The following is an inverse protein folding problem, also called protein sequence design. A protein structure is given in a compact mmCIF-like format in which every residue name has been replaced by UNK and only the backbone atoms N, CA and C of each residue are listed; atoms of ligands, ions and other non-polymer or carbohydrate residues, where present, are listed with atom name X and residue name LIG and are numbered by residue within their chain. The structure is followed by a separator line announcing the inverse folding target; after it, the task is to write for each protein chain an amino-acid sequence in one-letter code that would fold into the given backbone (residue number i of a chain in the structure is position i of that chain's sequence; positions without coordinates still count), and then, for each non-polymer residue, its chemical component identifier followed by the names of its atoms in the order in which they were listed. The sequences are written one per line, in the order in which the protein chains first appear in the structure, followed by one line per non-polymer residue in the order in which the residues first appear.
data_IF_999939092891
#
_entry.id   IF_999939092891
#
_cell.length_a   1.000
_cell.length_b   1.000
_cell.length_c   1.000
_cell.angle_alpha   90.00
_cell.angle_beta   90.00
_cell.angle_gamma   90.00
#
_symmetry.space_group_name_H-M   'P 1'
#
loop_
_entity.id
_entity.type
_entity.pdbx_description
1 polymer ?
#
# COMPACT_ATOMS: atom_id res chain seq x y z
N UNK A 1 15.95 26.28 49.91
CA UNK A 1 14.74 25.54 49.74
C UNK A 1 15.20 23.86 49.56
N UNK A 2 14.98 23.13 50.16
CA UNK A 2 15.14 21.82 49.72
C UNK A 2 14.24 21.61 48.34
N UNK A 3 14.17 20.65 47.66
CA UNK A 3 13.79 19.82 47.03
C UNK A 3 12.80 19.18 46.81
N UNK A 4 10.77 19.19 46.00
CA UNK A 4 9.97 18.65 46.68
C UNK A 4 10.52 16.95 46.25
N UNK A 5 9.98 16.35 47.18
CA UNK A 5 9.87 14.83 47.12
C UNK A 5 8.79 14.58 46.14
N UNK A 6 9.26 13.21 45.29
CA UNK A 6 8.76 12.61 44.27
C UNK A 6 7.46 11.95 45.10
N UNK A 7 6.79 11.99 45.09
CA UNK A 7 5.44 11.43 45.27
C UNK A 7 5.76 9.71 44.77
N UNK A 8 5.02 8.98 45.90
CA UNK A 8 5.50 7.69 45.88
C UNK A 8 4.37 7.14 44.68
N UNK A 9 5.04 5.76 43.80
CA UNK A 9 4.34 5.34 42.74
C UNK A 9 2.94 4.78 43.68
N UNK A 10 1.61 4.70 43.03
CA UNK A 10 0.54 5.24 43.91
C UNK A 10 -0.02 4.00 43.61
N UNK A 11 -0.71 3.23 44.75
CA UNK A 11 -1.27 1.87 45.21
C UNK A 11 -1.99 1.22 44.13
N UNK A 12 -2.29 1.29 43.19
CA UNK A 12 -2.52 0.62 41.94
C UNK A 12 -2.41 -0.71 41.90
N UNK A 13 -0.79 -0.94 42.12
CA UNK A 13 -0.65 -2.56 41.90
C UNK A 13 -0.97 -3.41 42.86
N UNK A 14 -1.27 -2.54 43.90
CA UNK A 14 -1.89 -3.49 44.95
C UNK A 14 -3.17 -3.86 45.13
N UNK A 15 -4.05 -3.31 44.18
CA UNK A 15 -5.39 -3.32 44.26
C UNK A 15 -5.67 -5.12 43.27
N UNK A 16 -4.30 -5.04 42.43
CA UNK A 16 -4.61 -5.51 41.26
C UNK A 16 -4.43 -7.34 42.08
N UNK A 17 -3.76 -7.57 43.05
CA UNK A 17 -3.37 -8.53 44.01
C UNK A 17 -4.56 -8.94 44.70
N UNK A 18 -5.75 -8.39 45.04
CA UNK A 18 -7.04 -8.47 45.91
C UNK A 18 -7.93 -8.69 45.27
N UNK A 19 -7.63 -8.78 43.56
CA UNK A 19 -8.91 -9.18 42.61
C UNK A 19 -9.30 -10.58 42.54
N UNK A 20 -10.26 -11.15 42.62
CA UNK A 20 -10.61 -12.94 42.26
C UNK A 20 -9.97 -13.13 40.51
N UNK A 21 -9.50 -14.20 40.67
CA UNK A 21 -8.46 -14.41 39.28
C UNK A 21 -9.91 -14.43 38.09
N UNK A 22 -11.04 -14.65 38.17
CA UNK A 22 -11.56 -14.18 37.08
C UNK A 22 -12.27 -12.67 37.05
N UNK A 23 -12.45 -12.05 38.05
CA UNK A 23 -12.84 -10.48 38.11
C UNK A 23 -11.35 -9.81 37.36
N UNK A 24 -10.12 -10.16 38.01
CA UNK A 24 -8.31 -10.01 37.14
C UNK A 24 -8.66 -9.72 35.99
N UNK A 25 -9.29 -11.43 35.29
CA UNK A 25 -8.84 -11.91 34.03
C UNK A 25 -9.86 -10.95 33.22
N UNK A 26 -11.22 -10.47 33.72
CA UNK A 26 -12.38 -9.71 32.73
C UNK A 26 -11.49 -7.81 32.73
N UNK A 27 -11.01 -7.96 33.49
CA UNK A 27 -10.58 -6.41 33.98
C UNK A 27 -9.55 -6.62 32.59
N UNK A 28 -8.82 -6.94 33.14
CA UNK A 28 -7.43 -7.27 31.59
C UNK A 28 -8.26 -7.04 30.40
N UNK A 29 -9.41 -8.29 30.23
CA UNK A 29 -9.81 -8.07 28.83
C UNK A 29 -10.33 -6.82 28.75
N UNK A 30 -10.76 -5.77 29.36
CA UNK A 30 -10.86 -4.66 29.42
C UNK A 30 -9.83 -3.52 28.68
N UNK A 31 -8.33 -3.95 28.71
CA UNK A 31 -7.30 -2.92 28.59
C UNK A 31 -7.28 -2.71 27.03
N UNK A 32 -6.84 -1.43 26.68
CA UNK A 32 -6.29 -2.04 25.25
C UNK A 32 -5.49 -3.09 24.72
N UNK A 33 -5.23 -3.39 23.36
CA UNK A 33 -4.50 -4.38 23.21
C UNK A 33 -3.05 -4.37 23.42
N UNK A 34 -2.34 -3.52 23.24
CA UNK A 34 -0.85 -2.95 23.77
C UNK A 34 -0.62 -2.73 24.98
N UNK A 35 -1.39 -1.79 25.64
CA UNK A 35 -1.86 -2.38 27.75
C UNK A 35 -1.76 -3.34 27.51
N UNK A 36 -2.20 -4.43 27.31
CA UNK A 36 -2.64 -5.84 27.93
C UNK A 36 -1.53 -6.23 27.44
N UNK A 37 -0.61 -6.26 26.15
CA UNK A 37 0.45 -6.69 25.80
C UNK A 37 1.92 -6.02 26.62
N UNK A 38 1.39 -4.79 27.29
CA UNK A 38 2.93 -4.89 27.69
C UNK A 38 2.89 -5.13 29.38
N UNK A 39 1.67 -5.19 30.33
CA UNK A 39 1.53 -4.80 31.47
C UNK A 39 0.71 -5.84 31.48
N UNK A 40 -0.13 -6.41 30.98
CA UNK A 40 -1.48 -7.41 31.64
C UNK A 40 -0.53 -8.77 31.86
N UNK A 41 0.27 -9.30 31.49
CA UNK A 41 1.62 -10.80 32.13
C UNK A 41 2.01 -10.37 33.47
N UNK A 42 2.75 -8.69 33.64
CA UNK A 42 3.44 -8.34 34.77
C UNK A 42 2.46 -8.47 35.59
N UNK A 43 0.95 -8.73 35.98
CA UNK A 43 0.30 -8.58 37.26
C UNK A 43 0.19 -9.75 38.26
N UNK A 44 0.55 -11.22 37.61
CA UNK A 44 0.33 -12.26 38.38
C UNK A 44 0.61 -13.31 37.19
N UNK A 45 1.16 -14.56 37.73
CA UNK A 45 1.47 -15.70 37.29
C UNK A 45 0.22 -16.54 36.19
N UNK A 46 -1.42 -15.95 36.75
CA UNK A 46 -2.09 -16.77 36.42
C UNK A 46 -2.61 -15.92 35.40
N UNK A 47 -2.31 -14.46 35.03
CA UNK A 47 -2.80 -13.73 34.26
C UNK A 47 -1.67 -13.89 33.09
N UNK A 48 -0.36 -13.88 32.91
CA UNK A 48 0.78 -14.58 32.70
C UNK A 48 0.36 -15.97 31.80
N UNK A 49 0.06 -16.98 32.76
CA UNK A 49 -0.66 -18.13 31.80
C UNK A 49 -1.61 -18.12 31.40
N UNK A 50 -2.65 -17.36 30.97
CA UNK A 50 -3.89 -17.00 30.64
C UNK A 50 -3.74 -16.24 29.07
N UNK A 51 -2.72 -15.00 29.66
CA UNK A 51 -2.03 -14.42 28.30
C UNK A 51 -0.78 -14.59 27.48
N UNK A 52 -0.84 -15.80 27.33
CA UNK A 52 0.71 -16.18 26.36
C UNK A 52 0.05 -16.45 25.19
N UNK A 53 -0.84 -16.54 24.33
CA UNK A 53 -0.79 -16.47 22.99
C UNK A 53 -0.65 -15.34 22.24
N UNK A 54 0.12 -15.32 20.85
CA UNK A 54 0.47 -14.18 20.38
C UNK A 54 -0.31 -13.15 20.31
N UNK A 55 -1.43 -13.40 20.11
CA UNK A 55 -2.61 -12.00 20.50
C UNK A 55 -2.11 -11.62 21.72
N UNK A 56 -2.08 -11.33 22.79
CA UNK A 56 -1.41 -10.88 23.65
C UNK A 56 0.02 -10.50 24.00
N UNK A 57 0.80 -11.18 23.33
CA UNK A 57 2.46 -10.31 23.66
C UNK A 57 2.93 -9.64 22.41
N UNK A 58 2.07 -9.93 21.46
CA UNK A 58 1.96 -8.75 20.07
C UNK A 58 1.96 -7.44 20.12
N UNK A 59 2.86 -6.36 20.11
CA UNK A 59 2.62 -4.80 20.60
C UNK A 59 2.48 -4.52 18.75
N UNK A 60 1.21 -4.18 18.43
CA UNK A 60 0.86 -3.38 17.49
C UNK A 60 1.20 -1.97 17.25
N UNK A 61 2.05 -1.46 16.75
CA UNK A 61 2.57 0.09 16.74
C UNK A 61 1.87 0.76 16.31
N UNK A 62 0.38 0.53 15.30
CA UNK A 62 -0.93 1.10 15.01
C UNK A 62 -1.44 1.83 15.98
N UNK A 63 -1.32 1.03 16.64
CA UNK A 63 -2.50 1.21 18.31
C UNK A 63 -1.51 2.34 19.28
N UNK A 64 -2.14 3.06 20.39
CA UNK A 64 -1.79 3.63 21.59
C UNK A 64 -0.63 2.55 21.95
N UNK A 65 0.38 2.63 22.83
CA UNK A 65 1.32 2.28 23.56
C UNK A 65 1.64 2.74 24.71
N UNK A 66 1.78 2.13 25.82
CA UNK A 66 1.88 2.63 27.33
C UNK A 66 3.14 3.63 27.30
N UNK A 67 3.31 4.75 27.45
CA UNK A 67 4.43 5.61 27.14
C UNK A 67 5.90 5.20 28.05
N UNK A 68 5.24 4.59 29.22
CA UNK A 68 6.93 3.61 29.96
C UNK A 68 7.20 2.50 29.28
N UNK A 69 6.31 2.06 28.70
CA UNK A 69 7.19 0.54 28.31
C UNK A 69 7.83 1.40 26.89
N UNK A 70 7.30 2.26 26.11
CA UNK A 70 8.08 2.35 25.02
C UNK A 70 9.24 3.39 24.93
N UNK A 71 9.30 4.29 26.11
CA UNK A 71 10.62 4.98 26.70
C UNK A 71 11.66 3.92 27.24
N UNK A 72 11.12 2.89 27.48
CA UNK A 72 12.01 1.66 27.94
C UNK A 72 12.67 0.91 26.65
N UNK A 73 11.87 0.66 25.45
CA UNK A 73 12.32 -0.05 24.86
C UNK A 73 13.25 1.37 23.68
N UNK A 74 12.58 2.48 23.63
CA UNK A 74 13.18 3.29 22.43
C UNK A 74 13.72 4.72 22.77
N UNK A 75 13.64 4.73 24.40
CA UNK A 75 14.20 6.27 24.54
C UNK A 75 15.55 5.46 25.21
N UNK A 76 16.23 4.75 25.14
CA UNK A 76 17.44 4.22 25.38
C UNK A 76 19.10 5.01 24.45
N UNK A 77 20.00 5.13 25.11
CA UNK A 77 21.22 5.49 24.04
C UNK A 77 21.29 4.61 23.16
N UNK A 78 21.53 4.98 21.74
CA UNK A 78 21.63 4.29 20.93
C UNK A 78 20.25 2.83 20.51
N UNK A 79 19.08 2.75 20.94
CA UNK A 79 18.12 2.34 20.62
C UNK A 79 17.95 2.18 18.96
N UNK A 80 18.08 3.19 18.40
CA UNK A 80 17.98 3.59 17.13
C UNK A 80 19.36 2.95 16.26
N UNK A 81 20.12 2.70 16.97
CA UNK A 81 21.79 2.24 16.12
C UNK A 81 20.79 1.33 15.00
N UNK A 82 20.55 0.14 15.69
CA UNK A 82 20.33 -1.12 14.76
C UNK A 82 19.33 -1.19 13.99
N UNK A 83 17.94 -0.13 13.76
CA UNK A 83 17.68 0.65 12.75
C UNK A 83 17.90 0.88 11.31
N UNK A 84 17.24 1.24 10.37
CA UNK A 84 18.13 1.66 9.04
C UNK A 84 17.12 2.70 9.11
N UNK A 85 17.67 3.64 7.88
CA UNK A 85 16.78 5.13 7.58
C UNK A 85 15.19 4.87 7.53
N UNK A 86 15.32 3.79 7.12
CA UNK A 86 13.40 3.45 6.46
C UNK A 86 12.45 2.91 7.58
N UNK A 87 13.63 1.92 8.77
CA UNK A 87 12.63 1.24 9.86
C UNK A 87 12.32 2.40 10.78
N UNK A 88 13.35 3.47 10.74
CA UNK A 88 13.11 4.85 11.67
C UNK A 88 12.18 5.44 11.35
N UNK A 89 11.87 5.74 10.16
CA UNK A 89 10.80 6.47 9.15
C UNK A 89 9.42 5.70 9.39
N UNK A 90 9.36 4.87 9.31
CA UNK A 90 8.23 3.96 10.06
C UNK A 90 7.82 3.61 11.19
N UNK A 91 8.87 4.00 12.10
CA UNK A 91 8.44 3.47 13.47
C UNK A 91 7.46 5.16 13.72
N UNK A 92 8.49 6.21 13.17
CA UNK A 92 7.68 7.38 13.53
C UNK A 92 6.46 7.39 12.89
N UNK A 93 6.34 7.23 11.43
CA UNK A 93 5.10 7.03 10.80
C UNK A 93 4.38 6.13 11.48
N UNK A 94 4.35 5.04 11.91
CA UNK A 94 3.28 3.93 13.07
C UNK A 94 2.79 4.92 14.37
N UNK A 95 4.00 5.28 15.12
CA UNK A 95 3.54 5.86 16.09
C UNK A 95 2.90 7.54 15.62
N UNK A 96 2.96 8.13 15.13
CA UNK A 96 1.63 9.36 14.22
C UNK A 96 0.41 8.65 14.44
N UNK A 97 0.52 7.66 13.51
CA UNK A 97 -0.87 7.32 13.23
C UNK A 97 -1.46 6.50 14.38
N UNK A 98 -1.19 6.15 15.56
CA UNK A 98 -1.29 5.65 16.40
C UNK A 98 -2.19 6.53 17.67
N UNK A 99 -1.81 7.82 17.44
CA UNK A 99 -2.12 8.95 17.85
C UNK A 99 -1.37 9.07 19.49
N UNK A 100 -0.42 8.97 19.60
CA UNK A 100 0.45 8.57 21.18
C UNK A 100 1.52 10.02 20.65
N UNK A 101 1.15 11.26 21.27
CA UNK A 101 1.76 11.90 20.94
C UNK A 101 3.18 12.25 21.46
N UNK A 102 3.03 11.55 23.06
CA UNK A 102 4.12 11.89 23.82
C UNK A 102 5.29 10.97 23.77
N UNK A 103 5.04 9.75 23.05
CA UNK A 103 5.76 9.04 22.60
C UNK A 103 6.48 9.39 20.54
N UNK A 104 5.94 9.71 20.33
CA UNK A 104 6.06 10.44 18.94
C UNK A 104 7.16 11.55 19.56
N UNK A 105 6.84 12.45 20.32
CA UNK A 105 7.95 13.33 20.97
C UNK A 105 9.13 13.01 20.94
N UNK A 106 9.01 11.66 21.94
CA UNK A 106 10.19 11.39 22.39
C UNK A 106 11.21 10.42 21.16
N UNK A 107 10.40 10.13 20.29
CA UNK A 107 11.16 9.83 18.76
C UNK A 107 11.33 10.76 18.41
N UNK A 108 10.65 11.75 18.08
CA UNK A 108 11.30 12.75 17.19
C UNK A 108 12.99 13.52 17.68
N UNK A 109 13.07 13.47 18.88
CA UNK A 109 14.12 14.08 19.55
C UNK A 109 15.41 12.75 19.14
N UNK A 110 14.75 11.46 19.43
CA UNK A 110 16.04 10.66 19.08
C UNK A 110 16.46 9.52 17.95
N UNK A 111 15.56 10.21 16.94
CA UNK A 111 15.33 9.08 15.62
C UNK A 111 16.24 9.36 14.93
N UNK A 112 17.04 10.72 14.93
CA UNK A 112 18.11 11.12 14.20
C UNK A 112 17.54 11.32 12.52
N UNK A 113 16.45 11.40 12.09
CA UNK A 113 15.81 11.91 11.00
C UNK A 113 14.36 13.08 11.26
N UNK A 114 14.76 13.55 10.03
CA UNK A 114 13.90 14.87 9.89
C UNK A 114 12.05 13.90 10.00
N UNK A 115 11.40 15.27 10.46
CA UNK A 115 9.93 14.65 10.58
C UNK A 115 9.51 14.87 8.84
N UNK A 116 8.84 14.00 8.63
CA UNK A 116 8.77 14.12 7.20
C UNK A 116 7.18 14.24 6.46
N UNK A 117 6.65 14.86 5.25
CA UNK A 117 5.43 14.85 4.84
C UNK A 117 4.73 13.38 4.77
N UNK A 118 5.29 12.75 4.85
CA UNK A 118 4.82 10.93 5.05
C UNK A 118 4.18 10.74 5.88
N UNK A 119 4.86 11.04 7.45
CA UNK A 119 4.54 11.26 8.40
C UNK A 119 3.11 12.26 8.96
N UNK A 120 3.08 13.27 8.58
CA UNK A 120 1.59 13.56 8.48
C UNK A 120 0.84 13.23 7.72
N UNK A 121 1.01 12.82 6.75
CA UNK A 121 0.03 11.58 5.69
C UNK A 121 -1.04 10.88 6.49
N UNK A 122 0.59 9.90 7.02
CA UNK A 122 -0.17 8.71 8.01
C UNK A 122 -0.77 9.03 9.57
N UNK A 123 -0.55 10.47 10.27
CA UNK A 123 -1.59 10.96 11.21
C UNK A 123 -2.67 11.23 10.63
N UNK A 124 -2.84 11.88 9.45
CA UNK A 124 -4.02 12.69 8.81
C UNK A 124 -5.05 11.45 8.36
N UNK A 125 -4.55 10.47 7.83
CA UNK A 125 -4.87 8.84 7.08
C UNK A 125 -5.97 8.15 8.34
N UNK A 126 -5.13 8.38 9.84
CA UNK A 126 -5.51 7.89 10.83
C UNK A 126 -6.27 9.09 11.76
N UNK A 127 -6.80 9.81 10.98
CA UNK A 127 -7.23 10.98 11.63
C UNK A 127 -6.90 11.54 13.61
N UNK A 128 -5.50 11.83 13.42
CA UNK A 128 -5.33 12.08 14.74
C UNK A 128 -5.09 13.07 14.84
N UNK A 129 -5.88 14.34 15.12
CA UNK A 129 -5.77 15.56 14.88
C UNK A 129 -4.47 16.82 15.98
N UNK A 130 -4.56 15.87 17.19
CA UNK A 130 -3.66 15.97 17.60
C UNK A 130 -1.90 16.52 18.07
N UNK A 131 -1.91 15.02 17.21
CA UNK A 131 -0.51 14.37 16.85
C UNK A 131 -0.25 15.53 14.65
N UNK A 132 -1.26 15.88 14.29
CA UNK A 132 -1.27 16.84 13.35
C UNK A 132 -1.28 18.13 13.22
N UNK A 133 -1.97 18.75 14.57
CA UNK A 133 -1.25 20.11 14.65
C UNK A 133 -0.16 20.21 15.54
N UNK A 134 0.43 19.19 16.49
CA UNK A 134 1.65 19.08 17.17
C UNK A 134 2.42 19.53 15.40
N UNK A 135 2.61 18.44 14.57
CA UNK A 135 3.65 18.32 13.63
C UNK A 135 3.43 19.61 12.39
N UNK A 136 2.85 20.18 13.14
CA UNK A 136 1.61 21.73 11.83
C UNK A 136 2.98 22.76 12.78
N UNK A 137 2.81 22.99 14.17
CA UNK A 137 3.79 23.70 14.81
C UNK A 137 5.61 23.87 14.80
N UNK A 138 5.46 22.33 14.52
CA UNK A 138 7.16 21.82 14.53
C UNK A 138 7.51 22.61 13.09
N UNK A 139 6.50 23.60 12.53
CA UNK A 139 7.19 24.02 11.02
C UNK A 139 7.86 22.98 9.76
N UNK A 140 7.95 22.21 9.94
CA UNK A 140 8.38 21.06 9.08
C UNK A 140 7.97 20.77 7.82
N UNK A 141 7.26 21.97 6.99
CA UNK A 141 6.81 21.61 6.10
C UNK A 141 6.44 23.04 5.41
N UNK A 142 7.82 23.33 4.33
CA UNK A 142 7.95 24.10 3.17
C UNK A 142 7.07 24.44 2.29
N UNK A 143 5.53 24.30 1.99
CA UNK A 143 5.16 24.64 0.78
C UNK A 143 4.25 23.67 0.28
N UNK A 144 3.95 22.16 1.25
CA UNK A 144 3.17 21.02 0.38
C UNK A 144 2.22 19.97 1.01
N UNK A 145 2.34 19.99 2.65
CA UNK A 145 2.47 19.24 3.49
C UNK A 145 0.23 19.09 3.29
N UNK A 146 -0.15 20.35 2.98
CA UNK A 146 -1.84 20.54 3.45
C UNK A 146 -2.73 19.26 2.09
N UNK A 147 -1.90 19.49 0.89
CA UNK A 147 -2.66 18.83 -0.11
C UNK A 147 -2.59 17.39 0.26
N UNK A 148 -1.27 17.07 0.57
CA UNK A 148 -0.73 15.37 1.02
C UNK A 148 -1.52 14.87 1.88
N UNK A 149 -1.76 15.70 3.28
CA UNK A 149 -2.73 15.37 4.50
C UNK A 149 -4.05 15.25 4.13
N UNK A 150 -4.54 16.60 3.30
CA UNK A 150 -6.01 16.21 3.10
C UNK A 150 -6.07 14.88 2.01
N UNK A 151 -5.09 14.65 1.21
CA UNK A 151 -5.70 13.48 0.25
C UNK A 151 -5.69 12.14 0.56
N UNK A 152 -4.26 12.19 1.88
CA UNK A 152 -4.29 10.93 2.80
C UNK A 152 -5.32 10.60 3.71
N UNK A 153 -6.16 11.82 4.11
CA UNK A 153 -7.39 11.85 5.12
C UNK A 153 -8.56 11.40 4.30
N UNK A 154 -8.97 11.63 3.04
CA UNK A 154 -9.85 11.57 2.32
C UNK A 154 -9.77 10.14 1.71
N UNK A 155 -8.54 9.53 1.17
CA UNK A 155 -8.42 7.90 1.19
C UNK A 155 -8.48 7.35 2.19
N UNK A 156 -8.42 7.57 3.39
CA UNK A 156 -8.73 6.73 4.96
C UNK A 156 -10.34 7.64 4.95
N UNK A 157 -11.09 8.50 4.58
CA UNK A 157 -12.51 8.42 4.97
C UNK A 157 -12.66 9.24 6.86
N UNK A 158 -11.47 9.72 6.42
CA UNK A 158 -11.53 10.72 8.25
C UNK A 158 -12.20 12.29 7.71
N UNK A 159 -13.22 12.58 7.53
CA UNK A 159 -13.61 13.61 7.16
C UNK A 159 -13.55 14.87 8.32
N UNK A 160 -13.28 14.44 9.20
CA UNK A 160 -13.15 15.66 10.57
C UNK A 160 -12.00 16.01 10.22
N UNK A 161 -11.17 15.47 9.50
CA UNK A 161 -9.53 15.87 9.59
C UNK A 161 -9.93 16.58 7.92
N UNK A 162 -10.46 16.38 6.93
CA UNK A 162 -10.42 17.11 5.87
C UNK A 162 -10.68 18.03 6.08
N UNK A 163 -11.86 18.56 6.76
CA UNK A 163 -12.57 19.98 7.21
C UNK A 163 -11.74 20.37 7.93
N UNK A 164 -10.91 20.20 9.00
CA UNK A 164 -9.98 21.12 9.43
C UNK A 164 -8.96 21.62 8.64
N UNK A 165 -7.98 20.55 7.82
CA UNK A 165 -7.14 20.62 7.01
C UNK A 165 -7.60 22.02 5.93
N UNK A 166 -8.99 21.41 5.49
CA UNK A 166 -9.27 22.90 4.27
C UNK A 166 -9.72 24.04 5.21
N UNK A 167 -10.31 23.89 6.48
CA UNK A 167 -9.96 25.48 7.00
C UNK A 167 -8.44 26.24 7.90
N UNK A 168 -7.65 25.18 8.13
CA UNK A 168 -6.06 25.66 8.23
C UNK A 168 -4.73 25.97 7.39
N UNK A 169 -5.30 25.40 5.76
CA UNK A 169 -4.44 25.75 4.87
C UNK A 169 -4.93 27.11 4.38
N UNK A 170 -5.75 27.99 4.66
CA UNK A 170 -6.27 29.09 3.97
C UNK A 170 -4.58 30.58 4.13
N UNK A 171 -4.78 30.19 5.74
CA UNK A 171 -3.43 31.09 6.08
C UNK A 171 -2.44 30.76 5.57
N UNK A 172 -2.20 29.95 4.64
CA UNK A 172 -0.55 29.50 4.38
C UNK A 172 -0.34 29.89 2.92
N UNK A 173 -1.53 31.31 2.67
CA UNK A 173 -0.90 31.75 1.29
C UNK A 173 -0.27 31.89 -0.19
N UNK A 174 -0.63 29.83 -0.28
CA UNK A 174 0.47 29.52 -1.27
C UNK A 174 -0.64 28.59 -2.28
N UNK A 175 -1.25 27.59 -1.74
CA UNK A 175 -2.11 26.81 -1.54
C UNK A 175 -3.89 26.71 -1.92
N UNK A 176 -4.29 27.29 -3.03
CA UNK A 176 -6.12 27.65 -2.78
C UNK A 176 -6.21 25.71 -2.70
N UNK A 177 -6.56 24.86 -1.38
CA UNK A 177 -6.77 23.94 -1.37
C UNK A 177 -8.89 24.05 -1.92
N UNK A 178 -9.27 25.01 -2.03
CA UNK A 178 -10.92 25.32 -2.35
C UNK A 178 -10.70 25.54 -3.78
N UNK A 179 -9.36 25.37 -4.63
CA UNK A 179 -9.74 25.50 -5.90
C UNK A 179 -10.61 23.99 -6.75
N UNK A 180 -10.56 24.25 -8.05
CA UNK A 180 -11.81 22.65 -8.38
C UNK A 180 -10.58 21.83 -8.20
N UNK A 181 -9.55 22.38 -9.20
CA UNK A 181 -8.80 20.85 -9.33
C UNK A 181 -7.98 20.57 -7.90
N UNK A 182 -7.66 21.33 -6.79
CA UNK A 182 -7.27 20.48 -5.30
C UNK A 182 -8.84 19.61 -4.98
N UNK A 183 -10.15 19.84 -4.86
CA UNK A 183 -11.14 19.08 -4.26
C UNK A 183 -11.45 17.65 -5.35
N UNK A 184 -11.12 18.23 -6.43
CA UNK A 184 -11.74 16.94 -7.35
C UNK A 184 -10.66 15.94 -6.91
N UNK A 185 -8.70 15.84 -6.69
CA UNK A 185 -8.37 15.39 -6.66
C UNK A 185 -8.63 14.69 -5.15
N UNK A 186 -8.90 15.12 -3.80
CA UNK A 186 -9.71 15.00 -2.75
C UNK A 186 -10.88 13.55 -3.18
N UNK A 187 -11.52 14.29 -4.15
CA UNK A 187 -12.92 13.29 -4.39
C UNK A 187 -12.66 12.33 -4.91
N UNK A 188 -11.30 12.06 -5.86
CA UNK A 188 -11.05 11.10 -6.45
C UNK A 188 -10.21 10.22 -4.97
N UNK A 189 -9.55 10.61 -4.14
CA UNK A 189 -8.79 10.12 -3.33
C UNK A 189 -10.05 9.17 -2.24
N UNK A 190 -10.83 10.08 -2.19
CA UNK A 190 -11.89 9.85 -0.92
C UNK A 190 -12.59 8.22 -1.98
N UNK A 191 -12.82 8.61 -3.05
CA UNK A 191 -13.47 7.58 -4.13
C UNK A 191 -12.16 6.22 -4.12
N UNK A 192 -10.89 6.50 -4.36
CA UNK A 192 -10.09 5.22 -4.18
C UNK A 192 -10.12 4.55 -2.52
N UNK A 193 -10.12 5.38 -1.75
CA UNK A 193 -10.42 4.60 -0.30
C UNK A 193 -12.08 3.91 -0.06
N UNK A 194 -13.13 3.99 -1.26
CA UNK A 194 -14.77 3.67 -1.29
C UNK A 194 -15.45 4.50 -0.12
N UNK A 195 -14.52 5.40 0.31
CA UNK A 195 -15.64 6.96 1.03
C UNK A 195 -16.74 7.43 0.20
N UNK A 196 -17.90 6.98 0.17
CA UNK A 196 -18.58 7.32 -1.31
C UNK A 196 -19.16 8.81 -0.08
N UNK A 197 -19.57 8.43 0.60
CA UNK A 197 -20.42 9.77 1.51
C UNK A 197 -19.58 11.28 1.27
N UNK A 198 -17.60 10.59 1.73
CA UNK A 198 -16.97 12.19 1.88
C UNK A 198 -16.74 12.30 0.36
N UNK A 199 -16.47 11.56 -0.64
CA UNK A 199 -16.53 11.96 -2.22
C UNK A 199 -18.07 12.73 -2.67
N UNK A 200 -19.43 12.47 -2.29
CA UNK A 200 -20.26 12.84 -2.89
C UNK A 200 -20.46 14.17 -2.11
N UNK A 201 -19.87 14.23 -0.87
CA UNK A 201 -19.60 15.78 -0.08
C UNK A 201 -18.81 16.42 -0.84
N UNK A 202 -17.33 16.00 -1.09
CA UNK A 202 -16.90 17.20 -2.05
C UNK A 202 -16.87 17.75 -3.03
N UNK A 203 -18.25 16.60 -3.77
CA UNK A 203 -18.41 16.47 -5.34
C UNK A 203 -19.63 17.74 -5.22
N UNK A 204 -20.73 17.44 -4.30
CA UNK A 204 -21.59 18.44 -4.34
C UNK A 204 -21.53 20.24 -3.80
N UNK A 205 -19.94 20.38 -3.70
CA UNK A 205 -19.73 21.15 -3.08
C UNK A 205 -18.84 21.83 -4.61
N UNK A 206 -19.08 21.02 -5.81
CA UNK A 206 -18.71 21.23 -7.29
C UNK A 206 -19.71 21.04 -8.05
N UNK A 207 -19.57 21.88 -9.78
CA UNK A 207 -19.75 21.99 -10.76
C UNK A 207 -18.56 20.82 -11.13
N UNK A 208 -18.57 19.59 -11.20
CA UNK A 208 -17.87 18.38 -12.19
C UNK A 208 -18.48 18.58 -13.96
N UNK A 209 -19.25 19.32 -14.23
CA UNK A 209 -19.64 19.46 -15.34
C UNK A 209 -18.55 20.27 -16.13
N UNK A 210 -18.15 21.19 -15.82
CA UNK A 210 -16.67 21.68 -16.38
C UNK A 210 -15.30 21.25 -16.92
N UNK A 211 -15.21 20.23 -15.95
CA UNK A 211 -13.85 19.64 -16.07
C UNK A 211 -14.17 18.26 -16.67
N UNK A 212 -13.52 18.25 -17.74
CA UNK A 212 -13.57 16.81 -18.39
C UNK A 212 -12.63 15.29 -18.48
N UNK A 213 -11.39 16.14 -17.58
CA UNK A 213 -10.34 15.53 -17.12
C UNK A 213 -10.65 14.72 -15.74
N UNK A 214 -11.39 15.84 -14.69
CA UNK A 214 -11.36 15.64 -13.69
C UNK A 214 -12.26 14.20 -13.58
N UNK A 215 -13.62 14.33 -14.66
CA UNK A 215 -14.60 12.83 -14.18
C UNK A 215 -14.14 11.96 -15.23
N UNK A 216 -12.96 11.85 -16.12
CA UNK A 216 -12.17 10.26 -16.15
C UNK A 216 -10.98 10.35 -14.85
N UNK A 217 -10.81 11.00 -14.31
CA UNK A 217 -9.64 10.58 -13.09
C UNK A 217 -10.78 9.62 -11.82
N UNK A 218 -11.94 10.60 -11.83
CA UNK A 218 -12.56 10.27 -10.83
C UNK A 218 -13.56 8.54 -11.16
N UNK A 219 -13.65 8.66 -12.31
CA UNK A 219 -14.48 7.15 -12.86
C UNK A 219 -13.43 6.00 -12.47
N UNK A 220 -12.04 6.19 -13.04
CA UNK A 220 -10.58 5.17 -12.39
C UNK A 220 -10.45 5.27 -11.03
N UNK A 221 -10.65 6.10 -9.87
CA UNK A 221 -10.80 6.27 -8.79
C UNK A 221 -11.79 5.41 -7.80
N UNK A 222 -12.87 5.50 -8.51
CA UNK A 222 -14.17 4.98 -8.02
C UNK A 222 -14.39 3.28 -8.93
N UNK A 223 -13.91 2.94 -9.60
CA UNK A 223 -13.56 1.29 -10.26
C UNK A 223 -12.34 1.00 -9.59
N UNK A 224 -11.39 1.53 -8.64
CA UNK A 224 -10.48 0.89 -7.88
C UNK A 224 -11.02 0.91 -6.24
N UNK A 225 -12.06 2.07 -6.03
CA UNK A 225 -12.38 1.44 -4.10
C UNK A 225 -13.96 1.94 -3.85
N UNK A 226 -15.04 1.70 -4.94
CA UNK A 226 -15.76 2.25 -4.85
C UNK A 226 -16.52 0.39 -5.13
N UNK A 227 -17.91 0.24 -4.51
CA UNK A 227 -18.58 -0.34 -5.36
C UNK A 227 -19.47 -0.47 -6.87
N UNK A 228 -19.68 -1.61 -7.57
CA UNK A 228 -20.13 -1.25 -8.81
C UNK A 228 -21.78 -0.70 -9.05
N UNK A 229 -22.39 -0.48 -7.99
CA UNK A 229 -23.53 0.31 -8.01
C UNK A 229 -23.15 2.08 -7.95
N UNK A 230 -21.83 2.32 -6.92
CA UNK A 230 -21.65 3.45 -6.94
C UNK A 230 -20.83 3.83 -8.58
N UNK A 231 -20.23 3.09 -8.84
CA UNK A 231 -19.35 3.74 -10.30
C UNK A 231 -20.13 3.56 -11.44
N UNK A 232 -21.49 2.61 -11.62
CA UNK A 232 -22.96 2.77 -12.34
C UNK A 232 -23.40 3.82 -12.53
N UNK A 233 -23.43 4.74 -11.16
CA UNK A 233 -24.06 6.15 -10.71
C UNK A 233 -23.38 7.16 -11.31
N UNK A 234 -21.71 7.02 -10.99
CA UNK A 234 -20.59 7.88 -11.24
C UNK A 234 -20.68 7.85 -12.97
N UNK A 235 -20.51 6.98 -13.76
CA UNK A 235 -20.60 6.54 -15.19
C UNK A 235 -21.82 7.17 -15.96
N UNK A 236 -23.05 7.20 -15.11
CA UNK A 236 -24.43 7.86 -16.15
C UNK A 236 -24.26 9.32 -15.36
N UNK A 237 -23.52 9.76 -14.07
CA UNK A 237 -23.48 10.94 -14.28
C UNK A 237 -22.67 11.86 -14.86
N UNK A 238 -21.93 11.22 -15.21
CA UNK A 238 -20.52 11.56 -15.63
C UNK A 238 -20.27 10.92 -16.86
N UNK A 239 -20.60 10.72 -18.13
CA UNK A 239 -20.38 9.53 -19.01
C UNK A 239 -19.08 10.22 -19.62
N UNK A 240 -18.12 9.08 -20.11
CA UNK A 240 -17.06 9.88 -20.70
C UNK A 240 -17.54 10.03 -22.23
N UNK A 241 -17.21 10.84 -22.67
CA UNK A 241 -17.41 11.82 -23.71
C UNK A 241 -16.54 10.99 -24.93
N UNK A 242 -17.44 10.31 -25.77
CA UNK A 242 -16.05 10.37 -27.28
C UNK A 242 -15.25 11.34 -27.61
N UNK A 243 -14.07 11.29 -27.66
CA UNK A 243 -13.17 12.24 -28.26
C UNK A 243 -13.92 12.70 -30.18
N UNK A 244 -13.70 13.56 -30.29
CA UNK A 244 -13.35 14.02 -31.76
C UNK A 244 -12.47 12.96 -32.47
N UNK A 245 -13.39 11.52 -33.17
CA UNK A 245 -12.81 10.36 -33.39
C UNK A 245 -12.59 9.38 -32.84
N UNK A 246 -13.41 9.63 -31.20
CA UNK A 246 -12.99 9.31 -30.45
C UNK A 246 -13.51 7.46 -30.34
N UNK A 247 -12.08 6.33 -29.92
CA UNK A 247 -12.23 5.07 -29.52
C UNK A 247 -12.80 4.75 -28.02
N UNK A 248 -12.71 3.55 -27.65
CA UNK A 248 -13.30 2.83 -26.18
C UNK A 248 -12.34 3.18 -25.29
N UNK A 249 -10.82 4.06 -25.78
CA UNK A 249 -9.27 3.67 -25.18
C UNK A 249 -9.74 4.69 -24.13
N UNK A 250 -10.57 5.29 -23.27
CA UNK A 250 -10.83 5.90 -22.17
C UNK A 250 -11.57 4.94 -21.00
N UNK A 251 -12.19 3.63 -21.39
CA UNK A 251 -13.27 2.75 -20.73
C UNK A 251 -12.12 1.85 -19.91
N UNK A 252 -10.08 1.76 -21.23
CA UNK A 252 -9.42 1.02 -20.53
C UNK A 252 -8.75 1.12 -19.61
N UNK A 253 -8.72 2.53 -19.04
CA UNK A 253 -8.06 2.75 -17.68
C UNK A 253 -8.73 2.48 -16.39
N UNK A 254 -10.24 2.50 -16.68
CA UNK A 254 -11.40 2.47 -15.76
C UNK A 254 -11.19 0.62 -15.42
N UNK A 255 -11.41 -0.07 -16.28
CA UNK A 255 -11.25 -1.39 -16.30
C UNK A 255 -9.75 -2.35 -16.10
N UNK A 256 -8.81 -1.53 -16.39
CA UNK A 256 -7.68 -1.89 -15.53
C UNK A 256 -7.70 -1.57 -14.12
N UNK A 257 -8.14 -0.04 -13.76
CA UNK A 257 -8.48 -0.12 -12.14
C UNK A 257 -9.14 -0.84 -11.26
N UNK A 258 -10.15 -1.41 -12.37
CA UNK A 258 -11.34 -2.44 -11.83
C UNK A 258 -10.47 -3.80 -11.51
N UNK A 259 -10.04 -4.20 -12.59
CA UNK A 259 -9.26 -5.94 -12.42
C UNK A 259 -8.27 -5.77 -11.22
N UNK A 260 -8.01 -4.28 -10.47
CA UNK A 260 -7.13 -4.24 -9.55
C UNK A 260 -7.66 -3.92 -8.55
N UNK A 261 -8.99 -3.98 -8.60
CA UNK A 261 -9.40 -3.15 -7.12
C UNK A 261 -9.61 -4.36 -6.17
N UNK A 262 -9.57 -4.05 -4.93
CA UNK A 262 -9.70 -4.82 -3.70
C UNK A 262 -10.87 -5.14 -3.30
N UNK A 263 -11.99 -4.50 -3.88
CA UNK A 263 -13.87 -4.89 -3.61
C UNK A 263 -13.72 -6.25 -4.15
N UNK A 264 -14.82 -7.21 -3.33
CA UNK A 264 -15.57 -8.13 -3.84
C UNK A 264 -15.61 -8.03 -5.35
N UNK A 265 -16.08 -7.29 -6.00
CA UNK A 265 -17.29 -6.94 -6.69
C UNK A 265 -16.71 -6.60 -7.52
N UNK A 266 -15.20 -6.53 -8.10
CA UNK A 266 -14.01 -6.68 -9.05
C UNK A 266 -14.61 -7.09 -10.36
N UNK A 267 -14.51 -8.42 -10.43
CA UNK A 267 -15.31 -9.33 -11.32
C UNK A 267 -16.42 -8.78 -12.42
N UNK A 268 -17.45 -8.10 -11.14
CA UNK A 268 -18.60 -7.76 -11.81
C UNK A 268 -18.15 -6.17 -12.43
N UNK A 269 -17.40 -5.49 -11.89
CA UNK A 269 -16.97 -4.07 -12.57
C UNK A 269 -16.24 -4.65 -14.01
N UNK A 270 -15.66 -5.70 -13.79
CA UNK A 270 -14.80 -5.91 -15.19
C UNK A 270 -15.61 -5.83 -16.75
N UNK A 271 -16.50 -7.38 -16.14
CA UNK A 271 -17.91 -7.63 -16.92
C UNK A 271 -18.53 -6.53 -17.42
N UNK A 272 -19.14 -5.46 -16.23
CA UNK A 272 -19.86 -4.61 -16.57
C UNK A 272 -19.25 -3.49 -17.80
N UNK A 273 -17.74 -3.13 -17.41
CA UNK A 273 -16.92 -2.92 -18.31
C UNK A 273 -17.04 -3.53 -19.59
N UNK A 274 -16.84 -4.23 -19.81
CA UNK A 274 -16.63 -4.94 -21.23
C UNK A 274 -18.01 -4.70 -21.72
N UNK A 275 -19.08 -5.24 -21.47
CA UNK A 275 -19.92 -4.95 -21.44
C UNK A 275 -20.36 -3.71 -22.25
N UNK A 276 -19.76 -2.31 -22.04
CA UNK A 276 -19.83 -1.36 -22.59
C UNK A 276 -18.71 -1.07 -23.56
N UNK A 277 -17.96 -2.23 -23.90
CA UNK A 277 -17.01 -2.24 -25.03
C UNK A 277 -15.54 -1.91 -24.57
N UNK A 278 -15.30 -1.85 -23.80
CA UNK A 278 -13.61 -1.97 -23.24
C UNK A 278 -13.06 -2.97 -23.47
N UNK A 279 -12.52 -3.24 -24.34
CA UNK A 279 -11.38 -3.72 -24.96
C UNK A 279 -10.41 -5.13 -24.21
N UNK A 280 -10.94 -6.21 -24.26
CA UNK A 280 -10.33 -7.01 -23.72
C UNK A 280 -8.90 -7.36 -24.22
N UNK A 281 -9.15 -7.30 -25.78
CA UNK A 281 -7.30 -7.53 -26.65
C UNK A 281 -6.13 -6.72 -26.21
N UNK A 282 -6.37 -5.74 -25.75
CA UNK A 282 -5.29 -4.97 -25.62
C UNK A 282 -4.63 -4.28 -24.47
N UNK A 283 -5.49 -5.51 -23.30
CA UNK A 283 -4.81 -4.33 -21.46
C UNK A 283 -4.14 -5.68 -21.13
N UNK A 284 -2.61 -5.03 -21.43
CA UNK A 284 -1.92 -6.02 -20.23
C UNK A 284 -1.66 -5.23 -19.33
N UNK A 285 -2.11 -3.77 -19.23
CA UNK A 285 -1.84 -3.07 -17.86
C UNK A 285 -2.96 -3.52 -17.10
N UNK A 286 -4.34 -4.10 -17.10
CA UNK A 286 -5.42 -5.40 -16.19
C UNK A 286 -4.43 -6.28 -15.90
N UNK A 287 -3.97 -7.05 -16.31
CA UNK A 287 -2.87 -8.62 -15.78
C UNK A 287 -2.32 -7.85 -14.94
N UNK A 288 -1.41 -6.79 -15.23
CA UNK A 288 -0.04 -6.00 -14.58
C UNK A 288 -0.94 -5.33 -13.00
N UNK A 289 -2.13 -4.53 -12.96
CA UNK A 289 -2.92 -4.49 -11.73
C UNK A 289 -3.11 -5.50 -11.19
N UNK A 290 -4.02 -6.52 -11.86
CA UNK A 290 -4.42 -7.57 -10.57
C UNK A 290 -3.42 -8.42 -10.27
N UNK A 291 -2.23 -8.48 -10.77
CA UNK A 291 -0.46 -9.31 -10.00
C UNK A 291 -0.64 -8.45 -8.79
N UNK A 292 0.04 -6.95 -8.82
CA UNK A 292 -0.22 -6.32 -7.23
C UNK A 292 -0.86 -6.99 -6.27
N UNK A 293 -2.32 -7.71 -6.79
CA UNK A 293 -3.00 -7.96 -5.70
C UNK A 293 -2.94 -9.32 -5.12
N UNK A 294 -3.02 -9.33 -3.52
CA UNK A 294 -3.15 -10.64 -2.60
C UNK A 294 -3.33 -12.09 -3.13
N UNK A 295 -4.81 -11.67 -4.03
CA UNK A 295 -4.87 -12.94 -4.75
C UNK A 295 -4.62 -12.96 -6.14
N UNK A 296 -3.68 -12.38 -6.85
CA UNK A 296 -2.96 -12.46 -7.68
C UNK A 296 -3.10 -13.78 -9.01
N UNK A 297 -2.95 -14.70 -8.67
CA UNK A 297 -3.35 -16.02 -9.26
C UNK A 297 -4.74 -16.41 -9.57
N UNK A 298 -5.56 -15.80 -8.68
CA UNK A 298 -7.03 -16.32 -9.13
C UNK A 298 -7.96 -15.09 -9.94
N UNK A 299 -7.19 -14.01 -10.13
CA UNK A 299 -7.50 -13.00 -11.21
C UNK A 299 -6.86 -13.11 -11.88
N UNK A 300 -5.81 -13.44 -11.92
CA UNK A 300 -5.02 -13.56 -13.47
C UNK A 300 -5.38 -14.60 -13.97
N UNK A 301 -5.77 -15.90 -13.80
CA UNK A 301 -6.82 -17.26 -14.19
C UNK A 301 -8.08 -16.75 -14.46
N UNK A 302 -8.50 -15.76 -14.17
CA UNK A 302 -10.32 -15.40 -14.56
C UNK A 302 -10.17 -14.23 -15.61
N UNK A 303 -8.98 -13.70 -15.36
CA UNK A 303 -8.69 -12.77 -17.03
C UNK A 303 -8.38 -13.71 -18.07
N UNK A 304 -7.61 -14.58 -17.82
CA UNK A 304 -7.11 -15.48 -19.00
C UNK A 304 -8.26 -16.04 -19.79
N UNK A 305 -9.08 -16.67 -18.35
CA UNK A 305 -10.46 -17.43 -19.49
C UNK A 305 -11.86 -16.60 -20.23
N UNK A 306 -11.16 -15.16 -19.91
CA UNK A 306 -11.74 -13.82 -21.18
C UNK A 306 -10.76 -13.41 -22.22
N UNK A 307 -9.43 -14.03 -22.37
CA UNK A 307 -9.09 -13.67 -23.09
C UNK A 307 -7.95 -12.56 -23.04
N UNK A 308 -7.77 -12.26 -21.96
CA UNK A 308 -6.56 -11.26 -21.87
C UNK A 308 -5.92 -11.81 -21.47
N UNK A 309 -4.41 -11.81 -22.34
CA UNK A 309 -3.39 -11.83 -22.62
C UNK A 309 -2.26 -12.06 -21.44
N UNK A 310 -1.31 -13.17 -21.11
CA UNK A 310 0.08 -12.88 -19.97
C UNK A 310 0.96 -12.36 -20.63
N UNK A 311 1.07 -12.16 -21.83
CA UNK A 311 2.07 -11.42 -22.66
C UNK A 311 1.91 -10.69 -23.85
N UNK A 312 2.71 -9.50 -23.87
CA UNK A 312 2.69 -8.98 -25.03
C UNK A 312 3.46 -9.29 -26.19
N UNK A 313 3.42 -10.84 -26.48
CA UNK A 313 3.87 -11.59 -27.61
C UNK A 313 2.95 -11.05 -28.80
N UNK A 314 3.47 -10.19 -29.55
CA UNK A 314 3.19 -9.81 -30.81
C UNK A 314 2.52 -11.00 -31.59
N UNK A 315 1.30 -11.14 -31.83
CA UNK A 315 0.35 -12.31 -32.62
C UNK A 315 1.04 -12.36 -33.53
N UNK A 316 2.02 -12.91 -34.29
CA UNK A 316 2.68 -13.13 -35.74
C UNK A 316 2.04 -14.72 -36.16
N UNK A 317 1.86 -15.90 -34.83
CA UNK A 317 1.15 -16.78 -35.66
C UNK A 317 0.00 -17.27 -35.58
N UNK A 318 -1.11 -15.99 -35.33
CA UNK A 318 -2.58 -16.61 -35.07
C UNK A 318 -3.15 -15.71 -36.42
N UNK A 319 -2.29 -14.60 -36.81
CA UNK A 319 -2.79 -13.85 -38.49
C UNK A 319 -2.52 -14.90 -39.55
N UNK A 320 -1.74 -15.93 -39.36
CA UNK A 320 -1.26 -16.85 -40.73
C UNK A 320 -2.10 -17.64 -41.25
N UNK A 321 -3.45 -18.03 -40.38
CA UNK A 321 -4.47 -18.50 -40.64
C UNK A 321 -5.60 -18.02 -41.94
N UNK A 322 -4.94 -17.76 -42.92
CA UNK A 322 -5.44 -17.62 -43.91
C UNK A 322 -5.44 -16.94 -45.40
N UNK A 323 -3.79 -17.41 -46.19
CA UNK A 323 -3.58 -17.48 -47.25
C UNK A 323 -2.87 -18.70 -47.55
N UNK A 324 -3.53 -19.32 -48.58
CA UNK A 324 -2.15 -20.51 -48.78
C UNK A 324 -1.27 -19.74 -50.10
N UNK A 325 0.07 -20.40 -49.74
CA UNK A 325 0.85 -20.14 -50.97
C UNK A 325 2.07 -18.72 -50.22
N UNK A 326 3.08 -19.07 -49.50
CA UNK A 326 4.55 -18.21 -49.56
C UNK A 326 5.07 -18.84 -49.07
N UNK A 327 6.62 -19.04 -49.77
CA UNK A 327 7.63 -20.70 -49.46
C UNK A 327 8.22 -20.43 -47.84
N UNK A 328 8.79 -21.72 -47.57
CA UNK A 328 9.14 -21.77 -46.11
C UNK A 328 11.13 -20.97 -46.41
N UNK A 329 10.82 -20.27 -45.23
CA UNK A 329 12.28 -19.99 -45.07
C UNK A 329 13.29 -20.71 -43.80
N UNK A 330 14.33 -21.31 -44.52
CA UNK A 330 15.13 -22.00 -43.38
C UNK A 330 15.16 -21.94 -41.59
N UNK A 331 15.15 -22.38 -40.80
CA UNK A 331 15.24 -22.56 -39.56
C UNK A 331 17.39 -22.53 -39.64
N UNK A 332 17.70 -21.57 -39.44
CA UNK A 332 19.29 -21.05 -39.13
C UNK A 332 19.46 -19.21 -38.55
N UNK A 333 20.02 -19.98 -37.77
CA UNK A 333 21.12 -18.65 -36.77
C UNK A 333 19.72 -17.26 -36.38
N UNK A 334 18.52 -17.22 -35.43
CA UNK A 334 18.68 -15.91 -35.04
C UNK A 334 18.55 -15.97 -33.62
N UNK A 335 19.65 -15.46 -32.87
CA UNK A 335 19.69 -14.70 -31.63
C UNK A 335 18.56 -14.05 -31.19
N UNK A 336 17.93 -14.79 -30.12
CA UNK A 336 16.94 -14.10 -29.40
C UNK A 336 17.04 -12.48 -29.23
N UNK A 337 16.71 -11.72 -30.09
CA UNK A 337 16.58 -10.66 -29.93
C UNK A 337 15.90 -9.71 -28.93
N UNK A 338 16.45 -8.79 -27.70
CA UNK A 338 15.87 -8.18 -26.92
C UNK A 338 14.72 -8.89 -26.25
N UNK A 339 14.27 -8.77 -24.97
CA UNK A 339 13.70 -9.59 -24.28
C UNK A 339 13.17 -8.18 -23.92
N UNK A 340 11.84 -8.01 -24.60
CA UNK A 340 10.78 -7.46 -23.42
C UNK A 340 10.19 -8.34 -22.62
N UNK A 341 10.79 -8.01 -21.32
CA UNK A 341 10.32 -8.92 -20.16
C UNK A 341 8.83 -8.17 -20.10
N UNK A 342 7.56 -9.03 -19.86
CA UNK A 342 6.06 -7.91 -19.89
C UNK A 342 6.12 -7.86 -18.25
N UNK A 343 5.30 -6.40 -18.38
CA UNK A 343 5.50 -5.66 -16.75
C UNK A 343 4.86 -6.48 -15.56
N UNK A 344 3.96 -7.54 -16.76
CA UNK A 344 2.96 -8.35 -15.50
C UNK A 344 3.95 -8.79 -14.88
N UNK A 345 4.75 -9.71 -15.44
CA UNK A 345 5.96 -10.67 -14.62
C UNK A 345 7.06 -9.61 -13.45
N UNK A 346 7.32 -8.66 -13.57
CA UNK A 346 8.08 -7.76 -12.71
C UNK A 346 7.11 -7.55 -11.30
N UNK A 347 5.50 -6.54 -12.05
CA UNK A 347 4.56 -6.57 -11.15
C UNK A 347 4.08 -7.84 -10.16
N UNK A 348 4.59 -8.89 -10.53
CA UNK A 348 4.20 -10.43 -10.27
C UNK A 348 5.60 -10.79 -9.29
N UNK A 349 6.41 -10.47 -9.26
CA UNK A 349 7.60 -10.45 -8.93
C UNK A 349 7.89 -9.76 -7.77
N UNK A 350 7.77 -8.21 -7.72
CA UNK A 350 7.82 -6.73 -6.92
C UNK A 350 6.61 -7.23 -5.78
N UNK A 351 6.02 -7.93 -6.39
CA UNK A 351 4.18 -8.57 -5.36
C UNK A 351 4.59 -9.52 -4.71
N UNK A 352 5.61 -10.12 -4.45
CA UNK A 352 6.21 -11.42 -4.14
C UNK A 352 5.52 -12.20 -4.41
N UNK A 353 4.91 -12.43 -5.24
CA UNK A 353 3.24 -13.41 -5.75
C UNK A 353 3.99 -14.80 -6.36
N UNK A 354 5.23 -15.90 -5.67
CA UNK A 354 5.57 -16.79 -5.94
C UNK A 354 4.79 -17.58 -6.68
N UNK A 355 3.13 -18.02 -6.45
CA UNK A 355 2.79 -18.80 -6.83
C UNK A 355 1.89 -18.39 -8.30
N UNK A 356 1.93 -16.94 -8.19
CA UNK A 356 0.85 -16.46 -9.91
C UNK A 356 2.33 -16.69 -10.90
N UNK A 357 4.07 -16.17 -10.27
CA UNK A 357 4.59 -16.37 -10.72
C UNK A 357 5.15 -17.79 -11.54
N UNK A 358 4.93 -18.94 -10.63
CA UNK A 358 5.01 -20.04 -11.09
C UNK A 358 3.90 -20.67 -11.95
N UNK A 359 2.80 -20.02 -11.89
CA UNK A 359 1.65 -20.21 -12.81
C UNK A 359 1.90 -19.39 -14.33
N UNK A 360 2.40 -18.36 -14.18
CA UNK A 360 2.91 -17.59 -15.77
C UNK A 360 3.85 -18.69 -16.12
N UNK A 361 4.91 -19.00 -15.36
CA UNK A 361 5.75 -19.67 -16.17
C UNK A 361 5.66 -20.97 -16.90
N UNK A 362 4.43 -21.85 -15.64
CA UNK A 362 4.16 -23.36 -16.20
C UNK A 362 3.50 -23.31 -17.85
N UNK A 363 3.51 -21.39 -17.99
CA UNK A 363 2.42 -21.03 -19.35
C UNK A 363 2.84 -20.81 -20.38
N UNK A 364 4.21 -20.24 -20.26
CA UNK A 364 5.29 -19.74 -21.22
C UNK A 364 5.68 -20.81 -21.95
N UNK A 365 5.47 -21.04 -23.09
CA UNK A 365 5.96 -21.57 -23.68
C UNK A 365 7.77 -21.50 -24.47
N UNK A 366 7.61 -20.01 -23.98
CA UNK A 366 8.77 -19.75 -24.64
C UNK A 366 9.71 -18.97 -23.49
N UNK A 367 9.33 -18.93 -22.27
CA UNK A 367 10.14 -18.65 -20.95
C UNK A 367 11.13 -19.47 -20.48
N UNK A 368 12.19 -19.61 -20.66
CA UNK A 368 13.09 -20.86 -19.75
C UNK A 368 13.71 -19.38 -18.42
N UNK A 369 13.64 -20.23 -17.43
CA UNK A 369 14.05 -19.06 -15.95
C UNK A 369 15.87 -18.81 -15.88
N UNK A 370 15.99 -20.24 -16.69
CA UNK A 370 17.66 -19.86 -17.27
C UNK A 370 18.12 -18.89 -18.13
N UNK A 371 16.92 -18.46 -18.53
CA UNK A 371 17.57 -16.89 -19.37
C UNK A 371 16.37 -16.07 -18.25
N UNK A 372 16.36 -15.97 -17.04
CA UNK A 372 15.69 -15.28 -16.51
C UNK A 372 16.46 -13.89 -15.89
N UNK A 373 15.92 -12.97 -16.75
CA UNK A 373 16.69 -11.52 -16.79
C UNK A 373 16.79 -11.03 -14.96
N UNK A 374 17.85 -10.35 -15.22
CA UNK A 374 18.28 -10.23 -13.94
C UNK A 374 16.91 -9.01 -13.05
N UNK A 375 15.84 -8.57 -13.85
CA UNK A 375 14.82 -7.54 -13.23
C UNK A 375 14.19 -8.16 -12.69
N UNK A 376 13.88 -9.30 -13.21
CA UNK A 376 13.09 -10.22 -11.96
C UNK A 376 13.50 -10.93 -10.38
N UNK A 377 15.06 -11.20 -10.05
CA UNK A 377 15.42 -10.96 -9.44
C UNK A 377 15.69 -9.47 -8.73
N UNK A 378 15.55 -8.27 -8.89
CA UNK A 378 15.61 -7.62 -8.52
C UNK A 378 14.24 -6.81 -7.56
N UNK A 379 12.98 -7.13 -8.54
CA UNK A 379 12.17 -7.23 -7.81
C UNK A 379 11.30 -7.84 -7.37
N UNK A 380 11.99 -9.23 -7.21
CA UNK A 380 12.12 -10.62 -6.00
C UNK A 380 12.60 -9.70 -4.71
N UNK A 381 13.55 -9.09 -4.84
CA UNK A 381 14.46 -8.58 -3.84
C UNK A 381 14.02 -7.43 -2.81
N UNK A 382 13.10 -6.50 -3.71
CA UNK A 382 12.22 -5.50 -3.66
C UNK A 382 11.50 -5.99 -2.50
N UNK A 383 10.65 -7.09 -2.85
CA UNK A 383 9.32 -7.43 -2.18
C UNK A 383 9.93 -8.34 -1.00
N UNK A 384 11.34 -8.43 -0.82
CA UNK A 384 11.25 -9.26 0.38
C UNK A 384 11.27 -10.91 0.57
N UNK A 385 10.52 -11.37 -0.66
CA UNK A 385 9.90 -12.53 -0.35
C UNK A 385 11.21 -13.54 -0.17
N UNK A 386 11.76 -13.89 0.59
CA UNK A 386 12.69 -15.12 0.48
C UNK A 386 12.65 -16.34 -0.21
N UNK A 387 11.19 -16.82 -0.20
CA UNK A 387 10.82 -18.27 -1.19
C UNK A 387 10.83 -17.82 -2.36
N UNK A 388 10.62 -16.93 -2.98
CA UNK A 388 10.56 -16.36 -4.46
C UNK A 388 12.11 -16.02 -4.77
N UNK A 389 13.03 -15.17 -3.88
CA UNK A 389 14.00 -15.33 -4.15
C UNK A 389 15.10 -16.80 -4.41
N UNK A 390 15.00 -17.41 -3.41
CA UNK A 390 15.42 -18.62 -3.34
C UNK A 390 15.01 -19.53 -4.52
N UNK A 391 13.99 -19.73 -4.82
CA UNK A 391 13.15 -20.01 -5.59
C UNK A 391 13.84 -19.44 -7.78
N UNK A 392 13.75 -18.25 -7.51
CA UNK A 392 14.10 -17.52 -8.77
C UNK A 392 16.15 -18.06 -9.27
N UNK A 393 16.20 -17.67 -7.42
CA UNK A 393 17.76 -18.29 -7.44
C UNK A 393 18.55 -20.01 -8.12
N UNK A 394 17.69 -20.77 -7.11
CA UNK A 394 17.75 -22.61 -7.92
C UNK A 394 17.55 -22.40 -9.33
N UNK A 395 17.20 -21.73 -10.12
CA UNK A 395 16.58 -21.69 -11.77
C UNK A 395 17.60 -21.09 -12.30
N UNK A 396 18.58 -20.57 -11.65
CA UNK A 396 19.63 -20.24 -12.43
C UNK A 396 19.75 -18.34 -12.98
N UNK A 397 18.86 -17.69 -12.21
CA UNK A 397 18.83 -16.18 -12.47
C UNK A 397 20.17 -15.40 -12.19
N UNK A 398 20.82 -14.56 -12.87
CA UNK A 398 21.98 -13.78 -12.50
C UNK A 398 21.43 -12.97 -11.49
N UNK A 399 22.67 -12.71 -10.82
CA UNK A 399 22.71 -10.98 -10.49
C UNK A 399 22.68 -9.97 -11.38
N UNK A 400 21.68 -8.87 -10.88
CA UNK A 400 21.69 -7.97 -11.48
C UNK A 400 22.78 -6.70 -10.69
N UNK A 401 23.05 -5.74 -11.33
CA UNK A 401 23.83 -4.41 -11.00
C UNK A 401 23.68 -3.72 -9.12
N UNK A 402 22.12 -3.66 -9.29
CA UNK A 402 21.41 -3.34 -8.24
C UNK A 402 20.45 -4.23 -7.12
N UNK A 403 20.66 -5.63 -7.22
CA UNK A 403 20.32 -6.23 -6.14
C UNK A 403 19.77 -5.75 -4.65
N UNK A 404 21.51 -5.77 -4.59
CA UNK A 404 21.80 -5.20 -2.68
C UNK A 404 20.90 -3.85 -2.50
N UNK A 405 21.07 -2.80 -3.86
CA UNK A 405 20.14 -1.85 -3.64
C UNK A 405 18.84 -2.07 -3.48
N UNK A 406 18.16 -2.70 -4.30
CA UNK A 406 16.65 -3.32 -4.13
C UNK A 406 16.24 -3.81 -3.09
N UNK A 407 17.05 -4.81 -2.33
CA UNK A 407 16.38 -5.44 -1.42
C UNK A 407 16.64 -4.76 -0.03
N UNK A 408 17.53 -3.34 0.24
CA UNK A 408 17.73 -2.26 1.09
C UNK A 408 16.74 -1.26 0.94
N UNK A 409 15.84 -1.17 -0.30
CA UNK A 409 15.00 -0.01 -0.27
C UNK A 409 13.32 -1.07 -0.06
N UNK A 410 13.52 -2.57 0.22
CA UNK A 410 12.25 -3.17 0.16
C UNK A 410 12.48 -3.34 2.07
N UNK A 411 14.00 -2.83 2.59
CA UNK A 411 14.03 -3.31 3.92
C UNK A 411 13.98 -4.24 4.53
N UNK A 412 14.08 -5.59 3.77
CA UNK A 412 14.11 -6.91 4.26
C UNK A 412 15.57 -7.21 4.50
N UNK A 413 16.08 -7.05 5.80
CA UNK A 413 17.14 -7.58 6.40
C UNK A 413 17.65 -9.13 6.13
N UNK A 414 16.48 -9.91 6.31
CA UNK A 414 17.29 -10.98 5.84
C UNK A 414 17.35 -11.69 4.15
N UNK A 415 16.63 -10.87 3.56
CA UNK A 415 18.02 -10.51 1.98
C UNK A 415 18.52 -10.14 1.99
N UNK A 416 19.13 -8.97 2.70
CA UNK A 416 20.64 -8.74 2.59
C UNK A 416 21.31 -9.23 2.97
N UNK A 417 21.29 -10.34 4.18
CA UNK A 417 22.02 -11.35 4.83
C UNK A 417 22.18 -12.14 3.65
N UNK A 418 21.01 -12.80 3.34
CA UNK A 418 21.10 -13.99 2.26
C UNK A 418 21.87 -13.63 0.87
N UNK A 419 21.60 -12.52 0.28
CA UNK A 419 22.09 -11.43 -1.05
C UNK A 419 23.72 -11.69 -0.63
N UNK A 420 24.34 -11.81 0.43
CA UNK A 420 25.67 -11.01 0.79
C UNK A 420 26.23 -12.63 0.95
N UNK A 421 25.53 -13.79 2.42
CA UNK A 421 25.85 -15.06 1.67
C UNK A 421 25.95 -15.92 0.30
N UNK A 422 25.44 -15.70 -0.45
CA UNK A 422 25.27 -16.46 -2.00
C UNK A 422 26.43 -15.35 -2.82
N UNK A 423 26.76 -14.39 -2.22
CA UNK A 423 27.64 -13.90 -2.74
C UNK A 423 27.51 -12.69 -4.54
N UNK A 424 26.15 -12.23 -3.76
CA UNK A 424 25.67 -10.73 -4.24
C UNK A 424 26.71 -9.72 -4.28
N UNK A 425 27.32 -9.06 -5.23
CA UNK A 425 28.02 -8.19 -5.19
C UNK A 425 27.20 -6.83 -4.62
N UNK A 426 28.23 -6.26 -4.17
CA UNK A 426 27.62 -5.23 -3.23
C UNK A 426 27.89 -3.84 -3.39
#
# INVERSE_FOLDING_TARGET
APAPEAAPASDAAALWHHLPPELLLRALACLPPNERACTARLVCKTAAAALSSPQHTTVRLLQPSPHGEFVRRWGGPGAMRPLTLVRRRLLLSLTAASGCLENLQLLAESAGCSLTVELFEAAAAAGRLEVCRWLQQQGCYEQWWALGGAMAAAGAGQRAMVEWILANAGDSGRTDLDSVGCRTRLACSAACGGHVGLMDWLLQRHGLERDRRAAATLLVAAAKGCDLPTLQRLYHTYPPQAAAGGGPARLGFVLTSAAGSPTPDWKAKVEWLEGLGAAASSSHDACTKAATCPDALDRLTWLRGRGYPWCLEGDRSSRSRGQPGRAEVPAGGGLPVDGLVDFTWEAVAGAGQLAALQALLAHSSTFTVAAACPSLLLEAAESGNMELLAWLRDRGSLWGEDNFRYAAAGGSEEALEWLVAQGCPV
#
